data_IF_592227811088
#
_entry.id   IF_592227811088
#
_cell.length_a   1.000
_cell.length_b   1.000
_cell.length_c   1.000
_cell.angle_alpha   90.00
_cell.angle_beta   90.00
_cell.angle_gamma   90.00
#
_symmetry.space_group_name_H-M   'P 1'
#
loop_
_entity.id
_entity.type
_entity.pdbx_description
1 polymer ?
#
# COMPACT_ATOMS: atom_id res chain seq x y z
N UNK A 1 46.19 -60.96 28.51
CA UNK A 1 46.35 -59.50 28.90
C UNK A 1 45.96 -59.30 30.42
N UNK A 2 45.67 -58.55 31.38
CA UNK A 2 44.85 -58.55 32.78
C UNK A 2 43.34 -58.23 32.50
N UNK A 3 42.85 -59.61 33.71
CA UNK A 3 42.36 -58.88 34.73
C UNK A 3 41.66 -57.78 35.11
N UNK A 4 40.07 -57.70 35.70
CA UNK A 4 39.63 -58.33 36.27
C UNK A 4 37.49 -58.12 36.64
N UNK A 5 37.13 -58.53 36.59
CA UNK A 5 35.42 -57.84 36.75
C UNK A 5 35.19 -57.44 38.22
N UNK A 6 34.08 -57.14 39.12
CA UNK A 6 32.90 -57.98 38.75
C UNK A 6 31.71 -56.88 39.34
N UNK A 7 30.48 -57.64 39.27
CA UNK A 7 29.24 -57.17 40.34
C UNK A 7 28.43 -55.72 39.90
N UNK A 8 27.03 -56.26 40.41
CA UNK A 8 26.38 -56.92 40.92
C UNK A 8 24.92 -55.98 40.89
N UNK A 9 23.76 -56.46 41.22
CA UNK A 9 22.34 -56.53 41.44
C UNK A 9 22.21 -55.14 41.95
N UNK A 10 21.24 -54.38 41.29
CA UNK A 10 20.57 -52.98 42.45
C UNK A 10 19.22 -52.76 41.90
N UNK A 11 18.50 -53.57 42.75
CA UNK A 11 16.82 -53.20 43.14
C UNK A 11 17.08 -51.64 43.76
N UNK A 12 15.46 -50.87 43.14
CA UNK A 12 15.01 -50.05 43.99
C UNK A 12 14.56 -48.66 42.92
N UNK A 13 13.15 -48.87 42.98
CA UNK A 13 12.16 -47.41 42.84
C UNK A 13 12.64 -46.59 43.83
N UNK A 14 12.03 -45.01 43.85
CA UNK A 14 10.99 -44.31 42.94
C UNK A 14 11.48 -43.39 42.66
N UNK A 15 9.92 -42.18 42.43
CA UNK A 15 10.26 -40.71 42.87
C UNK A 15 10.29 -39.81 41.16
N UNK A 16 8.91 -39.48 40.43
CA UNK A 16 8.28 -38.24 41.28
C UNK A 16 9.20 -37.06 40.76
N UNK A 17 8.06 -36.53 40.05
CA UNK A 17 7.68 -34.62 39.41
C UNK A 17 7.13 -34.44 38.75
N UNK A 18 6.01 -33.80 39.37
CA UNK A 18 4.45 -33.26 38.93
C UNK A 18 5.29 -32.34 38.81
N UNK A 19 4.47 -31.62 36.79
CA UNK A 19 5.31 -30.66 36.59
C UNK A 19 4.06 -29.77 36.09
N UNK A 20 4.07 -28.33 36.52
CA UNK A 20 2.97 -27.73 36.03
C UNK A 20 2.44 -27.77 34.71
N UNK A 21 0.88 -27.64 34.59
CA UNK A 21 0.44 -27.87 33.65
C UNK A 21 0.12 -25.99 33.36
N UNK A 22 1.52 -24.98 32.96
CA UNK A 22 1.23 -24.03 32.52
C UNK A 22 0.56 -23.29 31.35
N UNK A 23 -1.01 -23.49 31.92
CA UNK A 23 -1.86 -22.23 31.17
C UNK A 23 -1.16 -21.51 29.84
N UNK A 24 -0.97 -21.78 29.19
CA UNK A 24 -0.10 -21.12 28.01
C UNK A 24 -1.25 -19.79 27.36
N UNK A 25 -1.65 -19.24 28.25
CA UNK A 25 -2.05 -18.09 28.23
C UNK A 25 -1.35 -16.80 27.06
N UNK A 26 -1.15 -17.17 25.41
CA UNK A 26 -0.89 -16.46 24.69
C UNK A 26 -2.17 -15.09 24.58
N UNK A 27 -0.90 -14.09 24.96
CA UNK A 27 -1.69 -12.50 24.75
C UNK A 27 -1.97 -12.58 23.28
N UNK A 28 -3.03 -13.55 23.05
CA UNK A 28 -3.57 -13.40 21.57
C UNK A 28 -4.07 -11.41 21.71
N UNK A 29 -4.47 -10.84 22.46
CA UNK A 29 -5.22 -9.82 22.24
C UNK A 29 -4.53 -8.75 22.17
N UNK A 30 -2.95 -8.43 22.24
CA UNK A 30 -2.20 -7.53 22.41
C UNK A 30 -1.45 -7.49 20.75
N UNK A 31 -1.25 -8.58 19.91
CA UNK A 31 -0.63 -8.89 19.04
C UNK A 31 -1.65 -8.16 18.05
N UNK A 32 -2.65 -8.77 17.97
CA UNK A 32 -4.44 -8.18 17.16
C UNK A 32 -4.34 -6.44 17.08
N UNK A 33 -4.55 -6.63 18.22
CA UNK A 33 -4.66 -4.36 18.62
C UNK A 33 -3.55 -3.75 17.91
N UNK A 34 -2.33 -4.42 18.30
CA UNK A 34 -1.15 -3.57 17.24
C UNK A 34 -1.25 -3.63 15.88
N UNK A 35 -1.79 -4.64 15.33
CA UNK A 35 -2.04 -5.15 13.64
C UNK A 35 -2.63 -4.61 13.30
N UNK A 36 -3.82 -4.77 13.87
CA UNK A 36 -4.90 -3.52 13.89
C UNK A 36 -4.73 -1.75 13.23
N UNK A 37 -3.76 -1.87 14.56
CA UNK A 37 -3.27 0.22 14.50
C UNK A 37 -2.23 0.44 13.88
N UNK A 38 -1.78 -0.69 13.14
CA UNK A 38 -0.72 -0.58 11.77
C UNK A 38 -1.43 -0.40 10.45
N UNK A 39 -2.30 -1.06 10.53
CA UNK A 39 -3.65 -0.90 9.40
C UNK A 39 -4.00 0.47 8.94
N UNK A 40 -4.77 1.09 10.07
CA UNK A 40 -5.20 2.14 10.29
C UNK A 40 -4.77 3.33 10.00
N UNK A 41 -3.16 3.19 10.23
CA UNK A 41 -1.85 3.76 9.61
C UNK A 41 -1.69 4.43 8.85
N UNK A 42 -1.53 2.93 8.11
CA UNK A 42 -1.13 2.68 6.74
C UNK A 42 -2.69 3.18 5.98
N UNK A 43 -3.37 3.57 5.90
CA UNK A 43 -4.92 3.86 5.52
C UNK A 43 -4.84 5.10 5.61
N UNK A 44 -4.37 5.87 6.73
CA UNK A 44 -4.44 7.43 6.65
C UNK A 44 -3.60 7.66 5.99
N UNK A 45 -2.56 7.50 6.11
CA UNK A 45 -1.17 7.89 5.02
C UNK A 45 -1.30 7.68 3.52
N UNK A 46 -2.31 6.18 3.37
CA UNK A 46 -2.59 6.15 1.55
C UNK A 46 -3.46 7.26 1.56
N UNK A 47 -3.90 7.81 2.39
CA UNK A 47 -5.67 8.60 2.27
C UNK A 47 -4.82 10.24 1.67
N UNK A 48 -3.96 10.72 2.83
CA UNK A 48 -3.14 11.55 2.76
C UNK A 48 -2.73 11.72 1.23
N UNK A 49 -1.71 10.46 0.88
CA UNK A 49 -0.97 10.11 -0.25
C UNK A 49 -2.04 10.73 -1.75
N UNK A 50 -2.90 10.10 -1.62
CA UNK A 50 -4.10 9.97 -2.72
C UNK A 50 -4.81 11.24 -2.65
N UNK A 51 -5.17 11.79 -1.72
CA UNK A 51 -5.59 12.76 -1.39
C UNK A 51 -4.77 14.26 -1.93
N UNK A 52 -3.26 14.26 -1.89
CA UNK A 52 -2.57 15.50 -2.30
C UNK A 52 -2.31 14.63 -3.95
N UNK A 53 -2.16 13.87 -4.26
CA UNK A 53 -2.13 13.30 -6.19
C UNK A 53 -3.08 13.58 -6.83
N UNK A 54 -4.13 13.82 -6.15
CA UNK A 54 -5.67 14.05 -6.78
C UNK A 54 -5.67 15.54 -6.49
N UNK A 55 -5.65 16.40 -5.80
CA UNK A 55 -5.53 17.67 -5.73
C UNK A 55 -4.08 18.53 -6.58
N UNK A 56 -2.67 17.52 -6.83
CA UNK A 56 -1.96 17.94 -7.94
C UNK A 56 -2.58 17.58 -9.18
N UNK A 57 -3.04 16.79 -9.51
CA UNK A 57 -3.30 16.35 -11.18
C UNK A 57 -4.74 16.99 -11.34
N UNK A 58 -5.31 16.91 -10.67
CA UNK A 58 -6.97 17.72 -10.67
C UNK A 58 -6.53 19.21 -11.01
N UNK A 59 -5.34 19.63 -10.41
CA UNK A 59 -4.65 21.35 -10.88
C UNK A 59 -3.94 21.18 -12.60
N UNK A 60 -3.62 20.20 -12.56
CA UNK A 60 -2.79 19.78 -13.74
C UNK A 60 -4.02 20.34 -14.59
N UNK A 61 -5.37 19.56 -14.60
CA UNK A 61 -6.31 19.09 -15.73
C UNK A 61 -6.93 20.67 -16.21
N UNK A 62 -7.18 21.47 -14.75
CA UNK A 62 -7.96 22.80 -14.84
C UNK A 62 -6.92 23.94 -15.89
N UNK A 63 -5.71 23.28 -15.30
CA UNK A 63 -4.75 24.37 -16.44
C UNK A 63 -4.53 24.01 -17.41
N UNK A 64 -4.48 22.68 -17.87
CA UNK A 64 -4.54 22.30 -19.43
C UNK A 64 -6.18 22.93 -19.82
N UNK A 65 -7.19 22.66 -19.46
CA UNK A 65 -8.08 23.10 -20.18
C UNK A 65 -8.70 24.77 -19.98
N UNK A 66 -7.53 25.58 -19.05
CA UNK A 66 -7.64 26.89 -19.12
C UNK A 66 -6.98 27.47 -20.79
N UNK A 67 -7.70 28.42 -21.50
CA UNK A 67 -7.19 29.08 -22.37
C UNK A 67 -5.84 29.67 -22.22
N UNK A 68 -5.79 29.94 -20.89
CA UNK A 68 -4.30 31.34 -21.21
C UNK A 68 -3.58 30.40 -20.11
N UNK A 69 -2.92 29.32 -20.63
CA UNK A 69 -1.88 28.50 -20.45
C UNK A 69 -0.79 28.47 -20.86
N UNK A 70 0.21 28.74 -20.43
CA UNK A 70 1.98 28.53 -21.22
C UNK A 70 2.25 27.55 -21.26
N UNK A 71 2.58 26.71 -22.38
CA UNK A 71 3.25 25.74 -23.18
C UNK A 71 4.03 24.96 -21.84
N UNK A 72 4.59 25.75 -21.86
CA UNK A 72 6.22 25.83 -20.86
C UNK A 72 6.08 24.68 -19.68
N UNK A 73 5.19 24.13 -19.43
CA UNK A 73 5.23 23.22 -17.57
C UNK A 73 5.21 21.95 -18.43
N UNK A 74 5.12 21.73 -19.31
CA UNK A 74 5.20 20.07 -19.91
C UNK A 74 6.44 19.35 -19.70
N UNK A 75 7.30 20.48 -19.39
CA UNK A 75 8.79 19.98 -19.41
C UNK A 75 9.93 19.18 -17.95
N UNK A 76 8.60 19.22 -17.59
CA UNK A 76 8.85 18.33 -16.19
C UNK A 76 8.23 17.04 -16.10
N UNK A 77 7.96 16.26 -16.94
CA UNK A 77 7.14 14.84 -17.89
C UNK A 77 8.61 14.27 -18.03
N UNK A 78 9.66 14.29 -18.61
CA UNK A 78 11.08 13.96 -19.03
C UNK A 78 11.51 12.98 -17.54
N UNK A 79 10.80 13.10 -16.37
CA UNK A 79 12.11 12.60 -15.56
C UNK A 79 10.59 11.46 -14.57
N UNK A 80 9.55 11.80 -15.12
CA UNK A 80 8.36 10.63 -14.53
C UNK A 80 8.66 8.83 -14.50
N UNK A 81 9.24 8.55 -13.97
CA UNK A 81 8.88 7.13 -13.35
C UNK A 81 7.07 6.30 -14.16
N UNK A 82 7.79 5.95 -15.01
CA UNK A 82 6.56 4.60 -15.78
C UNK A 82 5.81 4.10 -15.04
N UNK A 83 5.65 3.91 -13.64
CA UNK A 83 4.71 4.13 -12.49
C UNK A 83 3.79 4.88 -12.24
N UNK A 84 4.73 5.93 -12.37
CA UNK A 84 4.07 7.41 -12.21
C UNK A 84 3.16 7.72 -13.52
N UNK A 85 3.52 7.91 -14.79
CA UNK A 85 2.94 8.04 -15.92
C UNK A 85 1.53 6.85 -16.19
N UNK A 86 2.00 5.24 -15.73
CA UNK A 86 0.35 4.76 -15.46
C UNK A 86 -0.40 4.96 -14.56
N UNK A 87 -0.61 5.27 -13.32
CA UNK A 87 -1.25 6.04 -12.50
C UNK A 87 -1.54 6.98 -12.69
N UNK A 88 -1.15 8.20 -13.70
CA UNK A 88 -1.78 9.50 -14.15
C UNK A 88 -2.78 9.18 -15.43
N UNK A 89 -2.43 8.17 -15.72
CA UNK A 89 -3.27 7.37 -17.17
C UNK A 89 -4.61 6.82 -16.44
N UNK A 90 -4.20 6.21 -15.61
CA UNK A 90 -5.27 5.58 -14.65
C UNK A 90 -6.36 6.66 -13.76
N UNK A 91 -5.54 8.07 -13.38
CA UNK A 91 -6.28 9.10 -12.55
C UNK A 91 -6.99 9.97 -13.74
N UNK A 92 -7.01 9.78 -14.84
CA UNK A 92 -7.59 10.39 -16.17
C UNK A 92 -8.50 9.81 -16.23
N UNK A 93 -8.94 8.50 -16.43
CA UNK A 93 -9.82 7.81 -16.84
C UNK A 93 -10.40 7.92 -15.49
N UNK A 94 -10.70 7.70 -14.39
CA UNK A 94 -11.32 7.75 -13.50
C UNK A 94 -11.86 9.46 -13.23
N UNK A 95 -11.18 10.21 -13.64
CA UNK A 95 -11.75 11.64 -13.85
C UNK A 95 -12.80 11.89 -14.89
N UNK A 96 -12.78 11.58 -16.12
CA UNK A 96 -13.61 11.10 -17.08
C UNK A 96 -14.63 10.79 -16.95
N UNK A 97 -14.78 9.37 -16.36
CA UNK A 97 -16.24 8.60 -15.24
C UNK A 97 -16.52 9.65 -14.78
N UNK A 98 -15.84 10.43 -13.56
CA UNK A 98 -16.66 11.44 -12.79
C UNK A 98 -17.39 12.26 -13.64
N UNK A 99 -16.64 13.29 -14.67
CA UNK A 99 -17.47 14.07 -15.51
C UNK A 99 -18.76 14.09 -15.62
N UNK A 100 -18.81 12.66 -16.39
CA UNK A 100 -19.99 12.23 -17.44
C UNK A 100 -21.04 11.58 -16.19
N UNK A 101 -20.57 10.95 -15.13
CA UNK A 101 -21.74 10.79 -14.32
C UNK A 101 -22.15 11.90 -13.93
N UNK A 102 -21.06 13.11 -13.16
CA UNK A 102 -21.71 14.24 -13.61
C UNK A 102 -22.83 15.08 -14.20
N UNK A 103 -22.54 14.48 -15.31
CA UNK A 103 -23.22 15.25 -16.49
C UNK A 103 -22.51 16.34 -17.27
N UNK A 104 -21.14 16.43 -16.92
CA UNK A 104 -20.23 17.32 -17.83
C UNK A 104 -19.64 16.83 -19.08
N UNK A 105 -20.56 16.34 -20.11
CA UNK A 105 -19.49 15.55 -20.97
C UNK A 105 -18.63 16.49 -21.88
N UNK A 106 -19.41 17.44 -22.18
CA UNK A 106 -18.36 18.65 -22.90
C UNK A 106 -17.17 18.86 -22.15
N UNK A 107 -16.58 18.88 -21.00
CA UNK A 107 -15.88 18.76 -19.96
C UNK A 107 -15.13 17.68 -20.12
N UNK A 108 -15.69 16.89 -20.01
CA UNK A 108 -15.09 15.38 -20.09
C UNK A 108 -14.57 15.42 -22.10
N UNK A 109 -15.09 15.74 -22.83
CA UNK A 109 -14.64 15.90 -24.05
C UNK A 109 -13.33 16.59 -24.22
N UNK A 110 -13.82 17.95 -24.26
CA UNK A 110 -12.72 18.99 -23.84
C UNK A 110 -11.31 18.10 -23.16
N UNK A 111 -11.67 17.76 -21.95
CA UNK A 111 -10.09 16.96 -21.60
C UNK A 111 -10.07 15.86 -22.48
N UNK A 112 -10.67 14.99 -23.00
CA UNK A 112 -9.70 14.14 -23.78
C UNK A 112 -9.39 14.69 -25.09
N UNK A 113 -9.84 15.23 -25.56
CA UNK A 113 -9.10 16.39 -26.97
C UNK A 113 -7.54 16.35 -26.26
N UNK A 114 -7.92 17.45 -25.26
CA UNK A 114 -6.27 18.34 -25.13
C UNK A 114 -4.87 17.19 -25.25
N UNK A 115 -5.80 15.99 -24.48
CA UNK A 115 -4.49 14.79 -24.54
C UNK A 115 -4.36 14.54 -25.26
N UNK A 116 -5.17 14.12 -26.34
CA UNK A 116 -4.99 13.62 -27.56
C UNK A 116 -3.96 14.73 -28.70
N UNK A 117 -4.21 15.97 -28.45
CA UNK A 117 -2.96 17.02 -29.04
C UNK A 117 -1.90 17.20 -27.92
N UNK A 118 -1.62 16.91 -27.03
CA UNK A 118 -0.25 16.58 -26.35
C UNK A 118 0.95 15.32 -26.74
N UNK A 119 0.11 14.33 -27.27
CA UNK A 119 0.71 13.49 -27.86
C UNK A 119 0.85 13.00 -29.66
N UNK A 120 0.27 14.21 -30.49
CA UNK A 120 0.66 14.45 -31.59
C UNK A 120 1.70 15.41 -32.23
N UNK A 121 2.20 16.22 -30.97
CA UNK A 121 3.51 17.16 -31.31
C UNK A 121 4.87 16.21 -30.70
#
# INVERSE_FOLDING_TARGET
MRRLPPFDSGHLRPSFSEVDQESSEVPSGQSAQQQQTDLDSIFMLLEENIGTFVKNELKKIQKLLSPDYPESLENKSKSEDEEQRSSREAFLKITLHFLRRMKQDELADDLLNSKRISLKI
#
